data_IF_728076929930
#
_entry.id   IF_728076929930
#
_cell.length_a   1.000
_cell.length_b   1.000
_cell.length_c   1.000
_cell.angle_alpha   90.00
_cell.angle_beta   90.00
_cell.angle_gamma   90.00
#
_symmetry.space_group_name_H-M   'P 1'
#
loop_
_entity.id
_entity.type
_entity.pdbx_description
1 polymer ?
#
# COMPACT_ATOMS: atom_id res chain seq x y z
N UNK A 1 -3.41 -9.74 -0.09
CA UNK A 1 -4.97 -9.28 -0.84
C UNK A 1 -4.87 -7.70 -0.91
N UNK A 2 -5.33 -7.41 -1.94
CA UNK A 2 -4.97 -5.44 -2.39
C UNK A 2 -6.86 -4.92 -1.83
N UNK A 3 -7.07 -3.72 -1.36
CA UNK A 3 -8.12 -3.26 -1.30
C UNK A 3 -8.82 -2.57 -2.78
N UNK A 4 -10.12 -2.30 -2.88
CA UNK A 4 -10.18 -1.73 -3.70
C UNK A 4 -9.62 -0.02 -4.29
N UNK A 5 -9.28 0.37 -2.85
CA UNK A 5 -8.58 1.45 -2.88
C UNK A 5 -7.37 1.73 -3.38
N UNK A 6 -6.66 0.52 -3.11
CA UNK A 6 -5.27 0.37 -4.09
C UNK A 6 -5.27 0.15 -5.39
N UNK A 7 -6.47 -0.27 -5.67
CA UNK A 7 -6.43 -1.55 -6.98
C UNK A 7 -6.83 0.19 -7.96
N UNK A 8 -7.91 1.05 -7.36
CA UNK A 8 -8.47 2.26 -8.66
C UNK A 8 -7.29 3.46 -8.29
N UNK A 9 -6.15 3.80 -6.76
CA UNK A 9 -5.40 4.64 -6.75
C UNK A 9 -3.84 4.16 -7.27
N UNK A 10 -3.28 3.09 -6.97
CA UNK A 10 -1.89 2.82 -7.52
C UNK A 10 -2.07 1.98 -8.73
N UNK A 11 -2.39 0.55 -8.45
CA UNK A 11 -2.46 -0.38 -9.95
C UNK A 11 -3.08 -0.15 -11.13
N UNK A 12 -4.70 0.11 -11.16
CA UNK A 12 -5.39 0.63 -12.80
C UNK A 12 -4.64 2.18 -13.13
N UNK A 13 -4.25 2.96 -12.15
CA UNK A 13 -3.51 4.03 -12.94
C UNK A 13 -2.09 3.77 -13.38
N UNK A 14 -1.25 3.11 -12.74
CA UNK A 14 0.04 2.28 -12.92
C UNK A 14 -0.23 1.77 -14.29
N UNK A 15 -1.16 0.83 -14.16
CA UNK A 15 -1.02 -0.18 -15.45
C UNK A 15 -1.37 1.07 -16.98
N UNK A 16 -2.53 1.87 -16.78
CA UNK A 16 -2.75 2.67 -17.49
C UNK A 16 -2.04 3.87 -17.96
N UNK A 17 -0.90 4.32 -16.95
CA UNK A 17 0.23 4.96 -17.61
C UNK A 17 1.10 4.28 -18.72
N UNK A 18 1.66 2.86 -17.89
CA UNK A 18 2.36 2.14 -18.50
C UNK A 18 1.91 1.78 -20.11
N UNK A 19 0.51 1.89 -20.54
CA UNK A 19 0.08 1.48 -21.54
C UNK A 19 -0.44 0.51 -21.79
N UNK A 20 -0.87 -0.34 -20.70
CA UNK A 20 -1.15 -1.48 -20.54
C UNK A 20 -3.10 -1.64 -19.95
N UNK A 21 -3.38 -1.17 -19.97
CA UNK A 21 -4.53 -0.29 -19.89
C UNK A 21 -5.34 0.34 -20.62
N UNK A 22 -6.05 0.60 -21.61
CA UNK A 22 -7.11 1.50 -22.70
C UNK A 22 -7.42 2.62 -21.83
N UNK A 23 -7.55 3.93 -22.44
CA UNK A 23 -8.44 4.82 -21.95
C UNK A 23 -9.58 4.37 -21.55
N UNK A 24 -10.20 3.65 -22.52
CA UNK A 24 -11.79 3.37 -22.31
C UNK A 24 -11.86 2.46 -21.09
N UNK A 25 -11.03 1.34 -21.05
CA UNK A 25 -11.07 0.70 -19.95
C UNK A 25 -10.69 1.15 -18.29
N UNK A 26 -9.86 2.39 -18.65
CA UNK A 26 -9.43 2.81 -17.63
C UNK A 26 -10.82 3.84 -16.86
N UNK A 27 -11.33 4.43 -18.01
CA UNK A 27 -12.51 5.15 -17.57
C UNK A 27 -13.71 4.36 -17.01
N UNK A 28 -13.72 2.80 -17.64
CA UNK A 28 -14.93 2.26 -16.98
C UNK A 28 -14.50 1.33 -16.08
N UNK A 29 -12.96 1.61 -15.54
CA UNK A 29 -12.82 0.99 -14.38
C UNK A 29 -12.87 1.98 -13.00
N UNK A 30 -12.33 3.45 -13.38
CA UNK A 30 -13.04 4.77 -12.75
C UNK A 30 -14.52 4.51 -12.48
N UNK A 31 -15.74 4.41 -13.35
CA UNK A 31 -17.11 4.83 -12.49
C UNK A 31 -17.29 3.62 -12.22
N UNK A 32 -16.77 1.91 -12.24
CA UNK A 32 -16.83 1.56 -11.35
C UNK A 32 -16.88 1.35 -10.06
N UNK A 33 -15.30 1.84 -9.89
CA UNK A 33 -15.18 2.01 -8.56
C UNK A 33 -15.66 3.58 -7.57
N UNK A 34 -16.38 4.14 -8.28
CA UNK A 34 -16.85 5.21 -7.69
C UNK A 34 -18.45 4.45 -6.98
N UNK A 35 -18.85 3.43 -7.73
CA UNK A 35 -20.22 3.07 -7.55
C UNK A 35 -20.30 2.04 -6.32
N UNK A 36 -18.76 0.94 -6.68
CA UNK A 36 -18.67 0.32 -5.78
C UNK A 36 -17.76 0.76 -4.17
N UNK A 37 -17.36 2.11 -4.42
CA UNK A 37 -16.92 2.94 -3.13
C UNK A 37 -18.00 3.50 -1.89
N UNK A 38 -19.12 3.57 -3.00
CA UNK A 38 -20.31 4.03 -2.33
C UNK A 38 -20.90 2.75 -1.24
N UNK A 39 -20.42 1.51 -1.75
CA UNK A 39 -21.16 0.29 -1.29
C UNK A 39 -20.49 -0.23 0.17
N UNK A 40 -18.93 0.12 0.32
CA UNK A 40 -17.59 -0.23 1.26
C UNK A 40 -17.21 1.25 2.11
N UNK A 41 -17.71 0.88 3.41
CA UNK A 41 -17.70 1.77 4.57
C UNK A 41 -15.77 1.72 4.57
N UNK A 42 -15.20 2.88 4.53
CA UNK A 42 -13.97 3.00 4.65
C UNK A 42 -13.31 2.10 6.13
N UNK A 43 -11.85 1.63 6.16
CA UNK A 43 -11.35 0.63 7.32
C UNK A 43 -11.13 2.30 8.43
N UNK A 44 -11.80 1.53 9.84
CA UNK A 44 -11.43 2.20 11.00
C UNK A 44 -9.90 2.68 11.05
N UNK A 45 -8.96 2.01 10.90
CA UNK A 45 -7.47 2.65 11.05
C UNK A 45 -6.82 2.30 9.53
N UNK A 46 -6.13 2.92 8.43
CA UNK A 46 -5.32 2.16 7.59
C UNK A 46 -3.90 2.58 8.12
N UNK A 47 -2.96 1.00 7.91
CA UNK A 47 -1.75 1.42 8.40
C UNK A 47 -0.91 1.18 7.04
N UNK A 48 0.05 2.14 6.84
CA UNK A 48 1.24 2.30 6.02
C UNK A 48 2.28 1.62 6.19
N UNK A 49 2.67 0.79 5.60
CA UNK A 49 4.51 0.41 6.14
C UNK A 49 4.92 0.69 5.13
N UNK A 50 5.84 1.68 5.83
CA UNK A 50 6.15 2.45 4.51
C UNK A 50 7.86 1.71 4.32
N UNK A 51 8.30 1.32 3.32
CA UNK A 51 10.20 1.12 2.99
C UNK A 51 10.46 1.64 2.04
N UNK A 52 11.85 1.78 1.87
CA UNK A 52 12.81 2.26 1.06
C UNK A 52 12.48 1.38 -0.37
N UNK A 53 13.12 1.47 -1.46
CA UNK A 53 13.42 0.36 -2.37
C UNK A 53 14.20 -0.47 -1.83
N UNK A 54 15.12 -0.13 -1.57
CA UNK A 54 16.43 -1.18 -1.00
C UNK A 54 15.60 -2.54 -0.36
N UNK A 55 14.94 -1.88 0.59
CA UNK A 55 14.51 -2.66 1.78
C UNK A 55 13.26 -3.59 0.98
N UNK A 56 12.89 -3.15 -0.28
CA UNK A 56 11.80 -3.94 -0.62
C UNK A 56 12.00 -4.91 -1.95
N UNK A 57 13.31 -4.30 -2.53
CA UNK A 57 14.01 -5.14 -3.02
C UNK A 57 14.49 -6.62 -2.04
N UNK A 58 14.76 -6.13 -0.88
CA UNK A 58 15.38 -6.86 -0.24
C UNK A 58 14.26 -8.50 0.40
N UNK A 59 13.57 -7.71 0.80
CA UNK A 59 12.21 -8.67 1.02
C UNK A 59 11.11 -9.38 -0.08
N UNK A 60 11.53 -8.98 -1.10
CA UNK A 60 11.77 -10.24 -2.61
C UNK A 60 12.30 -11.01 -2.79
N UNK A 61 13.82 -10.76 -2.60
CA UNK A 61 14.48 -11.66 -2.95
C UNK A 61 14.44 -12.44 -2.01
N UNK A 62 14.45 -12.26 -0.15
CA UNK A 62 13.82 -12.95 0.27
C UNK A 62 12.94 -14.13 0.27
N UNK A 63 11.67 -13.95 -0.12
CA UNK A 63 10.91 -14.51 -0.43
C UNK A 63 10.83 -15.66 -1.25
N UNK A 64 11.80 -15.30 -2.16
CA UNK A 64 12.39 -16.60 -3.47
C UNK A 64 11.26 -16.78 -4.23
N UNK A 65 9.87 -16.01 -4.70
CA UNK A 65 9.26 -15.99 -5.45
C UNK A 65 10.05 -15.78 -6.92
N UNK A 66 9.66 -16.75 -7.96
CA UNK A 66 10.74 -16.85 -9.23
C UNK A 66 10.08 -15.42 -9.57
N UNK A 67 8.75 -15.15 -9.89
CA UNK A 67 8.10 -14.04 -10.83
C UNK A 67 8.32 -12.78 -9.82
N UNK A 68 8.45 -12.39 -8.98
CA UNK A 68 8.59 -11.68 -8.01
C UNK A 68 10.11 -11.10 -8.56
N UNK A 69 10.97 -11.91 -8.33
CA UNK A 69 12.41 -11.50 -8.89
C UNK A 69 12.30 -11.06 -10.28
N UNK A 70 11.38 -11.05 -10.80
CA UNK A 70 11.48 -10.63 -12.55
C UNK A 70 11.31 -8.78 -12.40
N UNK A 71 10.72 -8.56 -11.13
CA UNK A 71 10.04 -7.49 -10.82
C UNK A 71 11.12 -6.19 -10.94
N UNK A 72 11.15 -5.04 -12.08
CA UNK A 72 12.19 -4.61 -11.94
C UNK A 72 12.34 -3.18 -10.75
N UNK A 73 13.46 -2.93 -10.58
CA UNK A 73 13.02 -1.30 -9.94
C UNK A 73 12.57 -0.43 -10.21
N UNK A 74 12.56 -0.03 -11.84
CA UNK A 74 11.61 1.03 -12.19
C UNK A 74 10.30 0.85 -11.60
N UNK A 75 9.73 -0.39 -12.09
CA UNK A 75 8.17 -1.04 -11.59
C UNK A 75 7.71 -0.12 -10.24
N UNK A 76 8.26 -0.91 -8.99
CA UNK A 76 8.61 -0.54 -7.90
C UNK A 76 8.70 0.61 -7.66
N UNK A 77 9.85 1.21 -8.37
CA UNK A 77 9.69 2.94 -7.55
C UNK A 77 8.60 3.39 -7.91
N UNK A 78 7.96 3.26 -9.28
CA UNK A 78 6.58 3.26 -9.76
C UNK A 78 5.42 3.34 -8.53
N UNK A 79 5.52 2.40 -8.35
CA UNK A 79 4.72 1.64 -7.63
C UNK A 79 4.77 2.44 -6.12
N UNK A 80 6.03 2.65 -5.35
CA UNK A 80 5.94 3.40 -4.26
C UNK A 80 5.70 4.81 -4.15
N UNK A 81 6.34 5.56 -5.25
CA UNK A 81 5.64 6.88 -5.87
C UNK A 81 4.03 6.77 -5.60
N UNK A 82 3.30 6.47 -6.22
CA UNK A 82 2.17 6.21 -6.37
C UNK A 82 1.16 5.63 -4.77
N UNK A 83 1.88 5.06 -4.03
CA UNK A 83 1.31 4.70 -2.76
C UNK A 83 1.83 6.19 -1.76
N UNK A 84 3.14 6.53 -1.97
CA UNK A 84 3.04 7.72 -1.20
C UNK A 84 2.26 9.22 -1.58
N UNK A 85 1.86 9.04 -2.89
CA UNK A 85 0.99 10.55 -3.12
C UNK A 85 -0.45 9.88 -2.60
N UNK A 86 -0.80 8.76 -2.66
CA UNK A 86 -2.42 7.90 -2.14
C UNK A 86 -2.23 8.48 -0.40
N UNK A 87 -0.73 8.16 -0.13
CA UNK A 87 -1.14 8.25 1.32
C UNK A 87 -1.20 9.61 1.62
N UNK A 88 -0.69 10.61 1.07
CA UNK A 88 -0.48 12.18 1.58
C UNK A 88 -1.85 12.79 1.59
N UNK A 89 -2.26 12.23 0.70
CA UNK A 89 -4.02 12.81 0.13
C UNK A 89 -5.21 11.70 1.15
N UNK A 90 -4.61 11.27 1.74
CA UNK A 90 -5.46 9.91 2.27
C UNK A 90 -6.45 11.02 3.43
N UNK A 91 -8.16 11.01 3.28
CA UNK A 91 -8.88 11.16 4.76
C UNK A 91 -9.93 10.82 4.94
N UNK A 92 -10.23 9.38 4.42
CA UNK A 92 -11.87 9.08 4.52
C UNK A 92 -11.64 8.35 6.21
N UNK A 93 -10.39 8.20 6.99
CA UNK A 93 -10.23 7.91 8.12
C UNK A 93 -8.81 7.80 8.42
N UNK A 94 -8.57 7.33 9.91
CA UNK A 94 -7.15 7.31 10.56
C UNK A 94 -6.21 6.69 9.88
N UNK A 95 -5.16 7.76 9.73
CA UNK A 95 -4.11 6.78 9.00
C UNK A 95 -2.83 6.22 10.02
N UNK A 96 -2.05 5.37 10.25
CA UNK A 96 -0.73 5.37 11.05
C UNK A 96 0.12 5.10 9.97
N UNK A 97 1.40 5.31 9.97
CA UNK A 97 2.33 5.22 8.67
C UNK A 97 3.29 4.59 9.97
N UNK A 98 4.05 3.34 9.65
CA UNK A 98 5.40 3.08 9.91
C UNK A 98 6.14 2.74 9.44
N UNK A 99 7.23 3.44 9.24
CA UNK A 99 8.67 2.97 8.94
C UNK A 99 9.08 1.65 9.07
N UNK A 100 9.39 0.68 8.12
CA UNK A 100 9.64 -0.84 8.33
C UNK A 100 11.48 -0.69 7.70
N UNK A 101 12.25 0.36 7.89
CA UNK A 101 13.19 0.02 7.04
C UNK A 101 13.69 -0.51 8.48
N UNK A 102 13.76 0.19 9.30
CA UNK A 102 14.61 -0.19 10.58
C UNK A 102 14.13 -1.41 11.36
N UNK A 103 13.07 -1.87 11.08
CA UNK A 103 12.44 -2.60 11.83
C UNK A 103 12.58 -4.27 11.05
N UNK A 104 12.46 -5.41 12.16
CA UNK A 104 12.65 -6.69 12.15
C UNK A 104 10.96 -7.39 12.91
N UNK A 105 10.05 -6.87 12.59
CA UNK A 105 8.63 -7.50 13.05
C UNK A 105 8.27 -8.59 12.77
N UNK A 106 9.47 -10.07 12.02
CA UNK A 106 9.39 -10.97 11.62
C UNK A 106 9.97 -12.14 12.91
N UNK A 107 11.10 -11.33 12.78
CA UNK A 107 12.46 -12.09 13.84
C UNK A 107 12.47 -11.22 15.28
N UNK A 108 12.04 -10.11 15.34
CA UNK A 108 12.32 -9.49 16.76
C UNK A 108 10.85 -9.14 17.38
N UNK A 109 10.38 -10.11 18.34
CA UNK A 109 9.60 -9.86 18.94
C UNK A 109 9.60 -8.02 19.72
N UNK A 110 10.57 -7.61 19.66
CA UNK A 110 10.26 -6.57 20.41
C UNK A 110 9.91 -5.21 19.49
N UNK A 111 10.63 -5.43 18.16
CA UNK A 111 9.78 -4.77 17.01
C UNK A 111 8.32 -4.48 16.81
N UNK A 112 7.86 -5.85 16.66
CA UNK A 112 6.41 -6.01 16.43
C UNK A 112 5.57 -5.51 17.79
N UNK A 113 6.11 -5.87 19.06
CA UNK A 113 5.55 -4.95 19.87
C UNK A 113 5.35 -3.67 19.86
N UNK A 114 6.24 -2.90 19.63
CA UNK A 114 6.48 -1.06 19.38
C UNK A 114 5.37 -0.88 18.19
N UNK A 115 5.10 -2.16 17.16
CA UNK A 115 3.52 -1.71 16.35
C UNK A 115 2.62 -1.94 17.09
N UNK A 116 2.64 -3.47 17.55
CA UNK A 116 1.27 -3.62 18.36
C UNK A 116 0.97 -2.19 19.20
N UNK A 117 2.27 -1.78 20.12
CA UNK A 117 1.60 -0.71 20.96
C UNK A 117 1.23 0.46 20.21
N UNK A 118 1.30 1.45 18.41
CA UNK A 118 1.21 2.23 18.36
C UNK A 118 -0.08 1.86 18.10
N UNK A 119 -0.22 1.03 16.88
CA UNK A 119 -1.80 0.40 16.97
C UNK A 119 -2.89 0.50 17.39
N UNK A 120 -2.60 0.12 18.89
CA UNK A 120 -3.42 0.22 20.20
C UNK A 120 -3.50 1.68 20.30
N UNK A 121 -2.67 2.47 20.58
CA UNK A 121 -2.96 3.78 21.06
C UNK A 121 -3.84 4.66 19.59
N UNK A 122 -3.69 4.11 18.44
CA UNK A 122 -4.64 5.02 17.67
C UNK A 122 -6.34 3.96 17.97
N UNK A 123 -6.18 2.70 17.63
CA UNK A 123 -7.55 2.41 18.00
C UNK A 123 -8.26 3.08 19.42
N UNK A 124 -7.61 2.84 20.46
CA UNK A 124 -8.02 2.82 21.67
C UNK A 124 -8.23 4.48 21.86
N UNK A 125 -7.71 5.14 21.48
CA UNK A 125 -7.33 6.98 21.74
C UNK A 125 -7.02 7.37 23.10
N UNK A 126 -5.98 6.82 23.32
CA UNK A 126 -4.96 6.52 24.27
C UNK A 126 -4.66 8.06 25.17
N UNK A 127 -5.77 9.31 23.89
CA UNK A 127 -4.92 10.52 24.17
C UNK A 127 -6.42 11.01 23.76
#
# INVERSE_FOLDING_TARGET
>A
DRTIYEDANIFAPNLHAMGLMTNRDFSNYESLFELMERLVSPPDLLIYLRASIPTLVGQIHQRGRDFENTISIDYLSRLNERYEAWISTYTKGKLLIIDIDNLNIVDKPEDLGSVIDRIDAQIHGLF
#
